data_IF_770273232251
#
_entry.id   IF_770273232251
#
_cell.length_a   1.000
_cell.length_b   1.000
_cell.length_c   1.000
_cell.angle_alpha   90.00
_cell.angle_beta   90.00
_cell.angle_gamma   90.00
#
_symmetry.space_group_name_H-M   'P 1'
#
loop_
_entity.id
_entity.type
_entity.pdbx_description
1 polymer ?
#
# COMPACT_ATOMS: atom_id res chain seq x y z
N UNK A 1 -34.71 6.25 25.84
CA UNK A 1 -34.03 6.91 24.92
C UNK A 1 -33.34 8.46 26.07
N UNK A 2 -32.31 8.73 26.21
CA UNK A 2 -31.62 9.39 27.25
C UNK A 2 -31.22 10.91 25.85
N UNK A 3 -32.03 11.30 25.66
CA UNK A 3 -31.57 12.97 24.58
C UNK A 3 -30.61 13.65 25.04
N UNK A 4 -29.76 13.70 23.33
CA UNK A 4 -29.27 14.85 24.12
C UNK A 4 -28.75 15.94 24.28
N UNK A 5 -27.90 16.38 25.12
CA UNK A 5 -27.65 17.57 25.85
C UNK A 5 -27.80 18.72 24.87
N UNK A 6 -27.32 18.46 23.37
CA UNK A 6 -27.57 19.87 21.86
C UNK A 6 -28.67 19.40 22.01
N UNK A 7 -29.61 18.77 21.73
CA UNK A 7 -31.01 18.52 21.08
C UNK A 7 -31.90 18.97 22.48
N UNK A 8 -31.89 18.90 24.00
CA UNK A 8 -32.61 19.31 24.25
C UNK A 8 -32.04 20.81 24.92
N UNK A 9 -31.27 21.38 24.74
CA UNK A 9 -30.97 23.07 24.05
C UNK A 9 -31.56 23.59 23.57
N UNK A 10 -31.60 22.91 22.08
CA UNK A 10 -32.44 23.29 21.13
C UNK A 10 -33.70 23.22 21.33
N UNK A 11 -34.65 22.34 21.66
CA UNK A 11 -35.71 22.09 22.16
C UNK A 11 -36.72 23.33 22.90
N UNK A 12 -35.47 23.75 24.10
CA UNK A 12 -35.62 24.94 25.03
C UNK A 12 -35.44 26.32 24.58
N UNK A 13 -34.37 25.91 23.43
CA UNK A 13 -34.02 27.01 22.91
C UNK A 13 -35.25 27.91 21.85
N UNK A 14 -36.09 26.66 20.90
CA UNK A 14 -36.69 27.12 20.26
C UNK A 14 -38.03 27.60 20.84
N UNK A 15 -38.12 27.37 22.01
CA UNK A 15 -39.78 26.81 23.01
C UNK A 15 -39.30 28.82 23.57
N UNK A 16 -38.46 29.45 23.67
CA UNK A 16 -38.38 30.78 24.35
C UNK A 16 -38.89 32.01 23.33
N UNK A 17 -40.32 32.43 23.69
CA UNK A 17 -40.49 34.07 23.54
C UNK A 17 -40.02 35.20 23.68
N UNK A 18 -39.92 36.01 22.53
CA UNK A 18 -39.18 37.35 22.71
C UNK A 18 -38.01 36.78 23.28
N UNK A 19 -37.13 36.25 22.71
CA UNK A 19 -35.64 36.50 23.17
C UNK A 19 -34.80 37.34 22.90
N UNK A 20 -33.84 37.66 24.24
CA UNK A 20 -33.00 38.96 24.31
C UNK A 20 -31.78 38.23 24.61
N UNK A 21 -30.87 39.14 23.69
CA UNK A 21 -29.31 38.66 23.75
C UNK A 21 -28.84 39.84 25.16
N UNK A 22 -28.16 38.84 25.90
CA UNK A 22 -27.26 39.52 26.99
C UNK A 22 -26.29 38.98 27.31
N UNK A 23 -25.05 39.95 26.99
CA UNK A 23 -24.01 39.41 27.12
C UNK A 23 -23.63 38.39 26.26
N UNK A 24 -23.33 36.83 26.64
CA UNK A 24 -22.92 35.60 26.49
C UNK A 24 -23.98 34.33 26.33
N UNK A 25 -25.06 34.85 26.96
CA UNK A 25 -26.61 33.96 27.29
C UNK A 25 -27.84 34.65 26.33
N UNK A 26 -28.60 33.81 26.62
CA UNK A 26 -30.06 34.01 25.87
C UNK A 26 -30.52 33.97 26.70
N UNK A 27 -31.67 35.19 26.72
CA UNK A 27 -32.78 35.12 27.88
C UNK A 27 -34.02 35.56 27.55
N UNK A 28 -34.84 34.74 28.20
CA UNK A 28 -36.31 34.53 27.80
C UNK A 28 -36.90 34.20 28.94
N UNK A 29 -37.96 35.44 29.13
CA UNK A 29 -39.44 35.18 30.15
C UNK A 29 -40.46 34.13 29.68
N UNK A 30 -40.13 33.10 30.14
CA UNK A 30 -41.37 31.68 29.84
C UNK A 30 -41.87 30.94 31.05
N UNK A 31 -43.12 30.41 30.40
CA UNK A 31 -43.59 29.31 31.63
C UNK A 31 -42.86 28.07 31.47
N UNK A 32 -42.99 27.51 32.78
CA UNK A 32 -42.06 26.01 32.98
C UNK A 32 -43.47 25.25 33.13
N UNK A 33 -43.20 24.17 32.57
CA UNK A 33 -43.72 22.33 32.80
C UNK A 33 -42.71 21.71 33.66
N UNK A 34 -43.50 20.23 33.62
CA UNK A 34 -42.21 19.50 34.34
C UNK A 34 -41.27 19.02 33.78
N UNK A 35 -41.33 18.62 31.76
CA UNK A 35 -40.48 18.71 31.10
C UNK A 35 -39.05 19.50 30.84
N UNK A 36 -39.90 21.04 30.67
CA UNK A 36 -38.93 22.32 30.32
C UNK A 36 -37.93 22.22 32.09
N UNK A 37 -38.18 21.95 33.19
CA UNK A 37 -37.84 21.67 34.41
C UNK A 37 -36.75 20.88 34.39
N UNK A 38 -36.87 19.72 33.71
CA UNK A 38 -36.65 18.69 33.62
C UNK A 38 -35.08 18.58 32.91
N UNK A 39 -35.63 19.50 31.68
CA UNK A 39 -34.16 19.82 30.54
C UNK A 39 -33.33 20.72 31.10
N UNK A 40 -33.51 22.02 31.67
CA UNK A 40 -33.03 22.95 31.93
C UNK A 40 -32.26 22.39 33.27
N UNK A 41 -32.70 21.20 34.47
CA UNK A 41 -31.94 20.64 35.33
C UNK A 41 -30.53 19.80 34.68
N UNK A 42 -30.71 19.01 33.32
CA UNK A 42 -30.37 18.59 32.90
C UNK A 42 -28.76 19.89 32.10
N UNK A 43 -29.39 20.97 31.62
CA UNK A 43 -28.47 21.84 30.47
C UNK A 43 -27.37 22.49 31.96
N UNK A 44 -28.70 22.81 33.23
CA UNK A 44 -27.48 23.33 33.99
C UNK A 44 -26.44 22.18 34.49
N UNK A 45 -26.66 21.04 34.50
CA UNK A 45 -25.29 19.88 34.74
C UNK A 45 -24.22 20.01 33.70
N UNK A 46 -24.50 20.25 32.76
CA UNK A 46 -23.78 20.82 31.38
C UNK A 46 -23.27 21.84 31.23
N UNK A 47 -23.33 23.18 32.69
CA UNK A 47 -22.78 24.57 32.29
C UNK A 47 -23.81 24.93 31.06
N UNK A 48 -24.95 24.88 30.86
CA UNK A 48 -25.62 25.15 29.14
C UNK A 48 -26.55 26.10 30.43
N UNK A 49 -27.08 26.45 31.10
CA UNK A 49 -28.53 26.78 31.51
C UNK A 49 -27.77 27.20 33.00
N UNK A 50 -28.16 28.51 33.72
CA UNK A 50 -27.98 28.80 35.14
C UNK A 50 -28.73 28.12 36.19
N UNK A 51 -28.41 27.86 36.95
CA UNK A 51 -29.09 27.10 38.01
C UNK A 51 -29.87 27.67 38.72
N UNK A 52 -29.95 28.97 38.54
CA UNK A 52 -30.77 30.00 39.29
C UNK A 52 -32.01 31.31 38.84
N UNK A 53 -33.07 31.12 38.69
CA UNK A 53 -33.78 32.07 37.96
C UNK A 53 -34.71 32.77 38.46
N UNK A 54 -34.77 34.26 38.11
CA UNK A 54 -35.70 34.94 38.52
C UNK A 54 -37.14 34.41 38.07
N UNK A 55 -37.97 35.25 38.92
CA UNK A 55 -39.36 34.91 38.79
C UNK A 55 -40.37 35.62 39.35
N UNK A 56 -41.29 36.41 37.84
CA UNK A 56 -42.24 37.19 38.19
C UNK A 56 -43.42 36.40 38.81
N UNK A 57 -44.08 36.74 39.90
CA UNK A 57 -45.37 36.66 40.53
C UNK A 57 -46.61 37.01 39.91
N UNK A 58 -47.28 37.04 39.14
CA UNK A 58 -48.56 38.08 38.94
C UNK A 58 -47.93 39.95 38.13
N UNK A 59 -46.95 39.62 36.99
CA UNK A 59 -46.23 40.30 36.45
C UNK A 59 -45.57 41.42 37.63
N UNK A 60 -45.22 40.69 38.74
CA UNK A 60 -44.33 41.34 39.88
C UNK A 60 -43.07 40.34 39.81
N UNK A 61 -41.49 41.38 40.05
CA UNK A 61 -40.24 40.29 39.73
C UNK A 61 -40.61 40.30 41.80
N UNK A 62 -40.37 38.94 41.93
CA UNK A 62 -39.36 38.59 42.67
C UNK A 62 -38.28 39.27 43.88
N UNK A 63 -38.16 39.71 44.66
CA UNK A 63 -36.50 39.76 45.13
C UNK A 63 -35.74 39.43 45.43
N UNK A 64 -35.84 37.74 45.34
CA UNK A 64 -34.81 36.78 44.95
C UNK A 64 -35.32 35.64 44.14
N UNK A 65 -33.90 35.47 43.69
CA UNK A 65 -34.10 34.07 42.57
C UNK A 65 -34.34 32.70 43.27
N UNK A 66 -34.62 32.01 42.38
CA UNK A 66 -34.91 30.37 42.73
C UNK A 66 -34.40 29.82 41.78
N UNK A 67 -34.04 28.77 42.80
CA UNK A 67 -32.65 27.51 42.68
C UNK A 67 -34.04 27.04 41.55
N UNK A 68 -32.98 25.81 40.57
CA UNK A 68 -34.41 24.68 39.75
C UNK A 68 -34.69 23.86 40.43
N UNK A 69 -33.82 23.09 41.41
CA UNK A 69 -34.04 22.25 42.28
C UNK A 69 -35.03 22.15 43.14
N UNK A 70 -36.03 23.72 43.60
CA UNK A 70 -36.78 24.45 44.46
C UNK A 70 -38.07 24.73 43.60
N UNK A 71 -38.21 24.32 41.87
CA UNK A 71 -38.96 24.47 41.76
C UNK A 71 -40.12 23.30 41.48
N UNK A 72 -41.38 23.38 42.09
CA UNK A 72 -42.30 22.03 42.01
C UNK A 72 -43.69 22.44 41.23
N UNK A 73 -44.33 21.33 40.76
CA UNK A 73 -45.42 21.34 40.47
C UNK A 73 -46.08 22.48 41.15
N UNK A 74 -46.42 22.94 42.18
CA UNK A 74 -47.61 24.45 42.51
C UNK A 74 -46.91 25.55 42.17
N UNK A 75 -46.01 25.73 40.77
CA UNK A 75 -45.19 26.71 40.48
C UNK A 75 -45.86 26.54 38.55
N UNK A 76 -46.20 25.45 38.11
CA UNK A 76 -46.65 25.04 36.69
C UNK A 76 -48.00 26.12 36.26
N UNK A 77 -47.88 27.16 37.04
CA UNK A 77 -48.95 27.89 36.27
C UNK A 77 -48.64 29.30 35.71
N UNK A 78 -50.02 30.17 34.97
CA UNK A 78 -49.79 30.91 34.39
C UNK A 78 -49.52 32.45 35.25
N UNK A 79 -49.21 32.46 36.73
CA UNK A 79 -48.93 33.36 37.47
C UNK A 79 -47.78 33.11 37.87
N UNK A 80 -46.92 32.43 37.23
CA UNK A 80 -45.40 32.05 37.69
C UNK A 80 -44.77 32.11 36.22
N UNK A 81 -43.98 33.50 35.83
CA UNK A 81 -43.04 33.48 34.25
C UNK A 81 -41.41 33.40 34.86
N UNK A 82 -40.83 32.36 34.73
CA UNK A 82 -39.22 32.44 34.72
C UNK A 82 -38.32 33.01 33.40
N UNK A 83 -37.23 33.32 34.67
CA UNK A 83 -36.38 33.89 33.65
C UNK A 83 -35.37 33.07 33.24
N UNK A 84 -35.54 32.41 32.16
CA UNK A 84 -34.48 31.29 31.70
C UNK A 84 -33.39 31.72 30.67
N UNK A 85 -32.32 31.58 31.24
CA UNK A 85 -31.09 31.86 31.19
C UNK A 85 -30.08 30.71 30.25
N UNK A 86 -29.56 30.90 29.09
CA UNK A 86 -28.88 29.76 28.55
C UNK A 86 -27.56 30.46 27.75
N UNK A 87 -26.80 29.49 27.93
CA UNK A 87 -25.18 29.95 27.83
C UNK A 87 -25.03 29.91 25.84
N UNK A 88 -24.35 30.98 25.30
CA UNK A 88 -24.79 30.85 23.82
C UNK A 88 -23.50 29.59 23.74
N UNK A 89 -22.99 29.20 23.88
CA UNK A 89 -21.70 28.27 23.70
C UNK A 89 -21.25 27.40 24.88
N UNK A 90 -20.94 25.95 24.25
CA UNK A 90 -20.21 25.23 25.27
C UNK A 90 -18.77 24.71 25.07
N UNK A 91 -18.14 25.97 24.50
CA UNK A 91 -16.78 25.08 23.73
C UNK A 91 -15.98 24.93 24.27
N UNK A 92 -15.97 25.19 25.87
CA UNK A 92 -14.90 24.89 27.07
C UNK A 92 -14.69 23.65 27.84
N UNK A 93 -15.86 22.63 26.96
CA UNK A 93 -16.48 21.56 28.26
C UNK A 93 -15.90 20.31 27.85
N UNK A 94 -15.48 20.46 26.24
CA UNK A 94 -14.42 19.17 25.91
C UNK A 94 -15.76 17.70 26.03
N UNK A 95 -16.98 18.13 25.77
CA UNK A 95 -18.23 17.35 25.46
C UNK A 95 -18.42 16.84 24.24
N UNK A 96 -18.85 15.56 24.09
CA UNK A 96 -19.82 14.70 22.78
C UNK A 96 -20.52 15.78 22.14
N UNK A 97 -20.45 16.71 22.26
CA UNK A 97 -21.90 17.57 21.66
C UNK A 97 -21.13 19.34 21.70
N UNK A 98 -21.51 20.01 20.81
CA UNK A 98 -20.94 21.25 20.67
C UNK A 98 -22.37 22.42 20.38
N UNK A 99 -22.73 23.56 21.24
CA UNK A 99 -23.80 24.67 20.99
C UNK A 99 -22.71 26.07 20.89
N UNK A 100 -23.54 26.21 19.43
CA UNK A 100 -22.22 27.45 18.95
C UNK A 100 -23.14 28.35 18.08
N UNK A 101 -22.72 29.71 17.81
CA UNK A 101 -23.78 30.41 16.47
C UNK A 101 -22.88 29.89 15.21
N UNK A 102 -22.39 29.86 14.79
CA UNK A 102 -22.18 29.38 13.65
C UNK A 102 -20.76 28.25 13.35
N UNK A 103 -20.67 27.65 11.73
CA UNK A 103 -19.57 26.49 11.60
C UNK A 103 -18.33 27.21 12.03
N UNK A 104 -18.11 28.31 11.45
CA UNK A 104 -16.27 29.18 11.99
C UNK A 104 -16.33 29.38 13.31
N UNK A 105 -17.12 29.13 14.20
CA UNK A 105 -17.17 28.89 15.74
C UNK A 105 -16.54 27.64 16.26
N UNK A 106 -17.10 26.29 14.94
CA UNK A 106 -16.48 25.16 14.97
C UNK A 106 -15.11 24.72 14.79
N UNK A 107 -15.15 25.22 13.74
CA UNK A 107 -14.05 25.41 12.80
C UNK A 107 -12.78 25.79 13.27
N UNK A 108 -12.85 26.73 14.48
CA UNK A 108 -11.89 27.54 15.08
C UNK A 108 -10.69 27.13 15.85
N UNK A 109 -11.14 25.93 16.25
CA UNK A 109 -10.28 24.87 17.43
C UNK A 109 -10.12 23.36 16.48
N UNK A 110 -8.93 23.48 16.67
CA UNK A 110 -8.30 22.11 16.08
C UNK A 110 -8.88 20.84 16.31
N UNK A 111 -9.19 20.97 17.71
CA UNK A 111 -9.44 19.96 17.99
C UNK A 111 -10.99 19.50 18.24
N UNK A 112 -11.93 20.16 17.67
CA UNK A 112 -13.38 19.68 16.63
C UNK A 112 -12.92 19.49 15.29
N UNK A 113 -11.91 19.81 15.01
CA UNK A 113 -11.65 18.73 13.49
C UNK A 113 -11.10 17.50 13.96
N UNK A 114 -9.77 17.64 15.06
CA UNK A 114 -9.62 16.71 14.67
C UNK A 114 -10.21 15.19 15.47
N UNK A 115 -11.13 15.47 16.61
CA UNK A 115 -12.11 14.97 17.28
C UNK A 115 -13.23 15.48 16.84
N UNK A 116 -13.98 14.96 15.77
CA UNK A 116 -15.32 15.13 15.01
C UNK A 116 -16.46 15.08 15.97
N UNK A 117 -17.02 16.51 16.23
CA UNK A 117 -18.14 16.01 17.23
C UNK A 117 -19.47 15.70 16.39
N UNK A 118 -20.29 14.88 16.97
CA UNK A 118 -21.62 13.96 16.35
C UNK A 118 -22.31 14.91 16.48
N UNK A 119 -22.66 15.49 17.68
CA UNK A 119 -24.24 16.71 17.90
C UNK A 119 -23.77 17.96 18.09
N UNK A 120 -24.10 18.91 16.79
CA UNK A 120 -24.07 20.02 16.74
C UNK A 120 -25.13 20.91 16.29
N UNK A 121 -25.74 21.92 17.62
CA UNK A 121 -26.07 22.83 17.49
C UNK A 121 -26.20 23.80 17.02
N UNK A 122 -26.77 24.50 15.64
CA UNK A 122 -25.80 25.96 15.34
C UNK A 122 -27.45 26.98 16.05
N UNK A 123 -26.76 27.71 16.55
CA UNK A 123 -28.01 29.21 16.79
C UNK A 123 -28.63 29.76 16.06
N UNK A 124 -27.36 30.42 15.65
CA UNK A 124 -27.87 31.36 14.25
C UNK A 124 -29.00 30.74 12.69
N UNK A 125 -28.63 29.71 12.61
CA UNK A 125 -29.09 28.87 11.78
C UNK A 125 -30.22 28.13 12.73
N UNK A 126 -30.50 28.23 13.75
CA UNK A 126 -31.38 27.34 14.84
C UNK A 126 -31.57 26.01 14.10
N UNK A 127 -30.20 25.33 14.05
CA UNK A 127 -30.79 24.21 13.04
C UNK A 127 -29.31 22.87 14.01
N UNK A 128 -30.01 21.89 14.32
CA UNK A 128 -29.31 20.90 14.73
C UNK A 128 -28.89 19.77 13.74
N UNK A 129 -28.14 19.16 14.33
CA UNK A 129 -26.92 18.22 13.56
C UNK A 129 -26.69 17.01 14.10
N UNK A 130 -27.08 15.72 13.60
CA UNK A 130 -26.76 14.77 14.49
C UNK A 130 -26.18 13.81 13.39
N UNK A 131 -25.66 12.25 13.45
CA UNK A 131 -25.10 11.33 12.85
C UNK A 131 -26.03 10.88 11.38
N UNK A 132 -27.63 11.06 11.97
CA UNK A 132 -28.35 10.38 10.88
C UNK A 132 -28.51 11.86 9.94
N UNK A 133 -28.21 12.71 10.37
CA UNK A 133 -28.58 14.50 9.49
C UNK A 133 -27.51 14.61 8.31
N UNK A 134 -28.94 14.49 7.04
CA UNK A 134 -28.80 14.41 5.41
C UNK A 134 -28.06 15.66 5.29
N UNK A 135 -27.43 17.01 5.87
CA UNK A 135 -26.98 17.87 5.73
C UNK A 135 -25.49 17.48 5.14
N UNK A 136 -25.71 18.76 3.99
CA UNK A 136 -24.22 18.18 2.90
C UNK A 136 -22.83 19.00 3.57
N UNK A 137 -23.37 19.83 4.46
CA UNK A 137 -22.00 20.39 5.51
C UNK A 137 -21.48 19.95 6.14
N UNK A 138 -22.88 19.28 7.41
CA UNK A 138 -22.40 18.21 8.62
C UNK A 138 -21.29 16.86 7.94
N UNK A 139 -21.76 16.78 6.84
CA UNK A 139 -21.28 15.64 6.25
C UNK A 139 -19.88 15.59 5.64
N UNK A 140 -19.35 16.81 5.13
CA UNK A 140 -18.23 17.41 5.20
C UNK A 140 -17.80 17.71 6.17
N UNK A 141 -17.96 18.03 6.81
CA UNK A 141 -17.19 18.27 8.54
C UNK A 141 -17.14 16.88 8.70
N UNK A 142 -17.76 15.99 8.98
CA UNK A 142 -16.96 14.67 9.76
C UNK A 142 -15.95 13.69 8.41
N UNK A 143 -16.63 14.41 7.22
CA UNK A 143 -15.63 14.01 6.44
C UNK A 143 -13.85 14.59 6.54
N UNK A 144 -13.97 15.94 7.05
CA UNK A 144 -12.91 16.54 7.19
C UNK A 144 -11.88 16.23 8.48
N UNK A 145 -12.96 15.09 9.57
CA UNK A 145 -12.46 14.90 10.44
C UNK A 145 -11.59 13.27 9.75
N UNK A 146 -12.22 12.63 9.04
CA UNK A 146 -11.43 11.48 8.23
C UNK A 146 -10.35 11.94 7.37
N UNK A 147 -10.45 12.83 6.56
CA UNK A 147 -8.88 13.23 6.10
C UNK A 147 -8.12 13.96 7.07
N UNK A 148 -8.31 13.98 8.46
CA UNK A 148 -6.92 14.67 9.69
C UNK A 148 -6.84 13.34 9.48
N UNK A 149 -7.83 11.82 10.04
CA UNK A 149 -7.42 10.84 10.55
C UNK A 149 -6.49 10.31 9.24
N UNK A 150 -6.97 10.32 8.06
CA UNK A 150 -5.85 10.14 7.06
C UNK A 150 -4.60 10.84 6.71
N UNK A 151 -4.65 11.86 7.24
CA UNK A 151 -3.06 12.60 7.70
C UNK A 151 -2.36 12.53 8.65
N UNK A 152 -3.14 12.10 9.64
CA UNK A 152 -2.23 11.09 10.73
C UNK A 152 -1.87 10.16 10.64
N UNK A 153 -2.39 9.00 9.71
CA UNK A 153 -1.94 7.96 9.45
C UNK A 153 -0.99 7.93 8.74
N UNK A 154 -0.51 8.90 7.91
CA UNK A 154 0.43 9.14 6.72
C UNK A 154 1.47 9.31 7.67
N UNK A 155 1.07 10.33 8.73
CA UNK A 155 2.18 10.86 9.96
C UNK A 155 3.07 9.71 10.57
N UNK A 156 2.22 9.39 11.28
CA UNK A 156 2.62 7.89 11.98
C UNK A 156 3.35 6.78 11.09
N UNK A 157 2.84 6.28 9.86
CA UNK A 157 3.68 5.79 9.07
C UNK A 157 5.03 6.37 8.66
N UNK A 158 5.19 7.26 8.32
CA UNK A 158 6.75 8.14 7.50
C UNK A 158 7.09 8.15 9.01
N UNK A 159 7.20 8.22 9.98
CA UNK A 159 7.66 8.17 11.40
C UNK A 159 8.29 9.77 11.75
N UNK A 160 7.23 10.57 11.03
CA UNK A 160 7.36 12.14 11.21
C UNK A 160 6.45 12.69 11.96
N UNK A 161 6.74 13.89 12.89
CA UNK A 161 6.71 14.50 14.20
C UNK A 161 4.79 14.77 13.94
N UNK A 162 3.68 15.03 14.77
CA UNK A 162 2.65 14.77 14.99
C UNK A 162 2.39 16.05 13.75
N UNK A 163 1.29 15.85 13.09
CA UNK A 163 0.52 16.65 11.93
C UNK A 163 1.52 16.91 10.69
N UNK A 164 2.74 15.92 10.60
CA UNK A 164 3.69 16.58 9.82
C UNK A 164 3.69 14.80 8.71
N UNK A 165 3.73 15.31 7.55
CA UNK A 165 4.15 13.92 6.50
C UNK A 165 5.71 14.13 6.27
N UNK A 166 6.25 13.13 6.40
CA UNK A 166 7.70 12.92 5.96
C UNK A 166 7.96 12.19 4.30
N UNK A 167 8.37 13.20 3.25
CA UNK A 167 8.75 12.72 2.00
C UNK A 167 9.85 13.26 1.24
N UNK A 168 10.74 13.25 1.38
CA UNK A 168 12.29 13.86 1.15
C UNK A 168 12.47 15.07 1.91
N UNK A 169 11.81 15.72 2.57
CA UNK A 169 11.41 17.06 3.53
C UNK A 169 10.34 16.35 4.25
N UNK A 170 9.98 17.33 5.58
CA UNK A 170 8.95 17.57 6.23
C UNK A 170 8.01 18.33 5.63
N UNK A 171 6.91 17.87 6.00
CA UNK A 171 5.67 18.87 5.22
C UNK A 171 4.89 18.85 7.07
N UNK A 172 4.42 20.00 7.21
CA UNK A 172 4.18 19.96 8.66
C UNK A 172 2.73 20.51 7.79
N UNK A 173 1.33 20.32 8.94
CA UNK A 173 0.13 21.27 8.31
C UNK A 173 -0.81 21.14 9.63
N UNK A 174 -0.53 22.84 9.63
CA UNK A 174 -1.64 23.36 10.56
C UNK A 174 -3.32 23.39 10.22
N UNK A 175 -3.49 22.31 11.21
CA UNK A 175 -5.18 22.03 11.05
C UNK A 175 -5.96 23.07 11.14
N UNK A 176 -6.56 23.56 10.02
CA UNK A 176 -7.62 25.16 10.08
C UNK A 176 -8.17 24.90 8.91
N UNK A 177 -9.72 25.10 9.29
CA UNK A 177 -10.74 25.05 7.97
C UNK A 177 -11.48 25.98 8.12
N UNK A 178 -12.55 26.80 6.92
CA UNK A 178 -13.12 27.24 7.08
C UNK A 178 -14.85 27.20 6.29
N UNK A 179 -15.38 27.83 6.67
CA UNK A 179 -17.09 27.66 6.53
C UNK A 179 -17.05 27.36 4.96
N UNK A 180 -16.12 27.73 4.16
CA UNK A 180 -16.33 27.66 2.64
C UNK A 180 -15.65 26.36 2.22
N UNK A 181 -14.79 25.95 3.16
CA UNK A 181 -14.69 23.90 3.13
C UNK A 181 -15.39 23.14 3.26
N UNK A 182 -16.63 23.84 3.97
CA UNK A 182 -17.30 22.77 3.71
C UNK A 182 -18.43 22.15 2.99
N UNK A 183 -18.15 23.15 1.68
CA UNK A 183 -19.07 23.43 0.12
C UNK A 183 -18.00 22.12 -0.56
N UNK A 184 -16.68 21.88 -0.15
CA UNK A 184 -16.33 20.26 -0.76
C UNK A 184 -16.67 19.28 -0.49
N UNK A 185 -17.21 18.25 -1.50
CA UNK A 185 -17.51 16.82 -0.80
C UNK A 185 -15.73 16.02 -0.76
N UNK A 186 -16.06 15.27 0.36
CA UNK A 186 -14.79 14.66 0.16
C UNK A 186 -15.16 13.26 -0.07
N UNK A 187 -14.62 11.96 -0.97
CA UNK A 187 -15.16 10.95 -1.27
C UNK A 187 -14.07 10.21 -0.17
N UNK A 188 -15.30 9.60 0.87
CA UNK A 188 -14.29 8.71 2.20
C UNK A 188 -14.17 7.35 1.84
N UNK A 189 -14.50 6.79 0.93
CA UNK A 189 -14.64 5.56 0.65
C UNK A 189 -13.78 5.07 -0.50
N UNK A 190 -12.98 6.21 -0.90
CA UNK A 190 -11.76 5.85 -1.32
C UNK A 190 -10.60 6.00 -0.54
N UNK A 191 -10.37 7.38 0.30
CA UNK A 191 -9.66 7.34 1.50
C UNK A 191 -9.60 6.02 2.52
N UNK A 192 -10.36 5.38 2.34
CA UNK A 192 -10.36 4.30 3.59
C UNK A 192 -9.92 2.85 2.75
N UNK A 193 -10.61 2.49 1.25
CA UNK A 193 -9.71 1.73 0.45
C UNK A 193 -8.22 1.39 0.32
N UNK A 194 -7.99 2.61 0.36
CA UNK A 194 -6.05 2.98 0.79
C UNK A 194 -5.10 2.20 1.60
N UNK A 195 -5.84 1.89 2.99
CA UNK A 195 -5.60 1.94 4.20
C UNK A 195 -5.58 0.13 4.13
N UNK A 196 -6.06 -0.45 3.56
CA UNK A 196 -6.54 -1.76 3.88
C UNK A 196 -6.00 -2.44 2.93
N UNK A 197 -5.15 -2.09 2.29
CA UNK A 197 -4.15 -3.38 1.32
C UNK A 197 -3.03 -3.97 1.79
N UNK A 198 -3.18 -4.89 1.85
CA UNK A 198 -2.06 -5.61 2.29
C UNK A 198 -0.77 -5.79 1.54
N UNK A 199 -1.07 -5.86 0.45
CA UNK A 199 0.46 -6.42 -0.43
C UNK A 199 1.10 -4.98 -0.69
N UNK A 200 2.42 -5.23 -0.05
CA UNK A 200 3.24 -4.40 -0.55
C UNK A 200 3.01 -2.60 0.38
N UNK A 201 2.28 -2.44 1.13
CA UNK A 201 1.40 -1.86 1.84
C UNK A 201 2.40 -0.41 2.28
N UNK A 202 3.95 -1.11 2.70
CA UNK A 202 4.99 0.44 3.05
C UNK A 202 5.46 1.08 2.19
N UNK A 203 5.32 0.32 0.42
CA UNK A 203 5.73 0.69 -0.34
C UNK A 203 4.20 2.06 -1.29
N UNK A 204 2.93 1.43 -1.09
CA UNK A 204 2.05 1.88 -1.14
C UNK A 204 1.68 3.47 -0.27
N UNK A 205 2.24 2.98 1.07
CA UNK A 205 2.34 4.31 2.00
C UNK A 205 3.35 4.75 1.53
N UNK A 206 4.29 4.89 0.85
CA UNK A 206 5.10 5.48 0.71
C UNK A 206 4.95 6.49 -0.81
N UNK A 207 4.12 5.96 -1.74
CA UNK A 207 3.38 6.46 -2.67
C UNK A 207 2.32 7.70 -2.25
N UNK A 208 1.32 7.27 -1.14
CA UNK A 208 0.39 8.28 -0.79
C UNK A 208 1.11 9.69 -0.08
N UNK A 209 2.55 8.91 0.74
CA UNK A 209 3.51 10.25 1.01
C UNK A 209 3.80 11.13 0.04
N UNK A 210 4.21 10.33 -1.46
CA UNK A 210 4.76 11.55 -2.20
C UNK A 210 3.53 11.94 -3.22
N UNK A 211 2.60 11.31 -3.52
CA UNK A 211 1.31 12.14 -3.75
C UNK A 211 0.72 13.70 -2.86
N UNK A 212 0.91 13.00 -1.80
CA UNK A 212 0.35 13.79 -1.02
C UNK A 212 1.05 15.18 -0.66
N UNK A 213 2.48 15.06 -0.59
CA UNK A 213 3.55 15.89 -0.11
C UNK A 213 3.68 16.68 -1.84
N UNK A 214 3.71 16.04 -2.69
CA UNK A 214 4.05 16.61 -4.09
C UNK A 214 2.62 17.60 -4.72
N UNK A 215 1.67 17.86 -3.86
CA UNK A 215 0.14 18.21 -4.37
C UNK A 215 0.14 19.36 -3.05
N UNK A 216 0.94 19.32 -2.13
CA UNK A 216 0.68 20.56 -1.16
C UNK A 216 2.17 20.91 -1.40
N UNK A 217 3.06 21.23 -1.97
CA UNK A 217 4.81 21.20 -2.07
C UNK A 217 4.80 22.66 -2.14
N UNK A 218 3.84 23.62 -2.89
CA UNK A 218 3.54 25.18 -3.28
C UNK A 218 3.45 25.84 -2.09
N UNK A 219 2.57 25.03 -1.81
CA UNK A 219 1.44 26.18 -1.05
C UNK A 219 2.08 26.16 0.94
N UNK A 220 1.82 27.13 1.23
CA UNK A 220 2.36 27.83 2.46
C UNK A 220 1.39 26.73 4.03
N UNK A 221 2.26 26.44 4.88
CA UNK A 221 2.19 26.20 6.46
C UNK A 221 0.72 26.29 6.32
N UNK A 222 -0.28 27.41 6.75
CA UNK A 222 -1.45 27.75 7.08
C UNK A 222 -2.28 27.17 6.31
N UNK A 223 -1.99 27.26 5.01
CA UNK A 223 -3.31 27.04 3.76
C UNK A 223 -3.40 25.54 3.57
N UNK A 224 -2.34 24.79 3.75
CA UNK A 224 -2.42 22.93 3.13
C UNK A 224 -2.99 22.25 3.61
N UNK A 225 -3.95 22.29 4.47
CA UNK A 225 -4.93 21.75 4.65
C UNK A 225 -6.40 21.96 3.91
N UNK A 226 -6.26 22.98 4.67
CA UNK A 226 -7.61 24.08 3.44
C UNK A 226 -7.76 23.86 2.34
N UNK A 227 -6.20 23.99 1.64
CA UNK A 227 -6.17 23.32 0.49
C UNK A 227 -6.32 21.93 0.00
N UNK A 228 -6.04 21.10 0.37
CA UNK A 228 -6.44 19.88 0.55
C UNK A 228 -7.86 19.35 0.40
N UNK A 229 -8.46 19.59 1.28
CA UNK A 229 -9.84 19.47 1.95
C UNK A 229 -10.40 20.00 -0.09
N UNK A 230 -10.21 21.38 -0.41
CA UNK A 230 -10.92 21.64 -1.71
C UNK A 230 -10.69 20.84 -3.08
N UNK A 231 -9.07 20.17 -2.98
CA UNK A 231 -8.49 19.49 -4.08
C UNK A 231 -8.51 17.86 -3.73
N UNK A 232 -9.26 17.59 -2.70
CA UNK A 232 -8.71 15.70 -2.49
C UNK A 232 -9.15 14.87 -3.45
N UNK A 233 -10.52 15.33 -4.37
CA UNK A 233 -10.68 14.50 -5.36
C UNK A 233 -9.82 14.26 -6.79
N UNK A 234 -8.89 15.60 -7.18
CA UNK A 234 -7.72 15.17 -8.17
C UNK A 234 -6.61 14.42 -7.22
N UNK A 235 -6.26 14.73 -5.89
CA UNK A 235 -5.49 14.12 -5.13
C UNK A 235 -5.50 12.19 -4.95
N UNK A 236 -7.08 11.95 -4.87
CA UNK A 236 -7.50 10.67 -4.62
C UNK A 236 -7.40 9.80 -6.40
N UNK A 237 -7.52 10.60 -7.37
CA UNK A 237 -7.38 10.22 -8.25
C UNK A 237 -5.86 10.33 -8.87
N UNK A 238 -4.78 11.15 -8.55
CA UNK A 238 -3.46 10.64 -8.70
C UNK A 238 -2.79 9.95 -7.84
N UNK A 239 -3.31 9.31 -6.91
CA UNK A 239 -3.15 8.42 -5.88
C UNK A 239 -3.59 7.03 -6.46
N UNK A 240 -4.80 7.06 -6.99
CA UNK A 240 -4.93 5.70 -7.67
C UNK A 240 -4.20 5.25 -9.55
N UNK A 241 -3.94 6.84 -9.50
CA UNK A 241 -3.32 6.64 -10.94
C UNK A 241 -1.61 5.90 -10.69
N UNK A 242 -0.96 6.62 -9.99
CA UNK A 242 0.36 6.40 -9.23
C UNK A 242 0.40 4.71 -8.92
N UNK A 243 -0.91 4.11 -8.00
CA UNK A 243 -1.25 2.84 -7.84
C UNK A 243 -1.30 2.17 -8.79
N UNK A 244 -1.97 2.17 -9.88
CA UNK A 244 -1.92 1.31 -10.46
C UNK A 244 -0.61 1.34 -11.23
N UNK A 245 0.38 2.29 -12.00
CA UNK A 245 1.59 2.18 -12.60
C UNK A 245 2.41 1.62 -11.69
N UNK A 246 2.63 1.77 -10.47
CA UNK A 246 2.89 0.56 -9.53
C UNK A 246 3.13 -0.44 -9.49
N UNK A 247 1.62 -0.83 -9.70
CA UNK A 247 1.44 -2.12 -10.15
C UNK A 247 1.70 -3.00 -11.51
N UNK A 248 2.15 -2.23 -12.33
CA UNK A 248 2.25 -2.17 -13.70
C UNK A 248 4.01 -2.66 -13.57
N UNK A 249 4.20 -2.31 -12.92
CA UNK A 249 5.63 -1.72 -13.15
C UNK A 249 6.58 -2.61 -12.32
N UNK A 250 5.55 -3.29 -11.24
CA UNK A 250 5.88 -4.57 -10.13
C UNK A 250 5.96 -5.73 -10.82
N UNK A 251 4.70 -5.65 -11.83
CA UNK A 251 3.77 -7.11 -12.59
C UNK A 251 5.38 -7.25 -13.97
N UNK A 252 5.73 -5.71 -14.56
CA UNK A 252 6.42 -5.66 -15.27
C UNK A 252 7.96 -6.32 -15.12
N UNK A 253 7.88 -6.09 -13.88
CA UNK A 253 9.35 -6.41 -13.16
C UNK A 253 9.63 -7.91 -12.81
N UNK A 254 8.71 -8.11 -12.39
CA UNK A 254 8.62 -9.60 -11.98
C UNK A 254 8.64 -10.59 -13.06
N UNK A 255 7.54 -10.46 -14.22
CA UNK A 255 8.12 -10.87 -15.77
C UNK A 255 9.57 -11.10 -16.01
N UNK A 256 9.64 -9.61 -15.89
CA UNK A 256 11.07 -9.80 -16.66
C UNK A 256 12.31 -10.39 -15.75
N UNK A 257 11.66 -10.43 -14.56
CA UNK A 257 12.99 -11.54 -13.73
C UNK A 257 12.78 -12.77 -13.63
N UNK A 258 11.60 -13.35 -14.06
CA UNK A 258 10.95 -14.85 -14.69
C UNK A 258 11.89 -15.40 -15.49
N UNK A 259 12.08 -14.56 -16.47
CA UNK A 259 12.87 -15.07 -18.27
C UNK A 259 14.39 -14.85 -17.66
N UNK A 260 14.70 -13.88 -17.24
CA UNK A 260 15.90 -13.98 -16.95
C UNK A 260 16.48 -14.86 -16.26
N UNK A 261 16.10 -15.50 -14.76
CA UNK A 261 16.27 -16.43 -14.05
C UNK A 261 16.38 -17.53 -14.75
N UNK A 262 15.46 -18.02 -15.76
CA UNK A 262 15.36 -19.15 -17.12
C UNK A 262 16.22 -19.25 -17.82
N UNK A 263 16.36 -17.81 -18.28
CA UNK A 263 18.06 -18.04 -18.93
C UNK A 263 19.06 -18.81 -18.17
N UNK A 264 19.37 -18.10 -17.14
CA UNK A 264 20.23 -18.16 -16.21
C UNK A 264 20.06 -19.57 -15.59
N UNK A 265 19.52 -20.03 -15.63
CA UNK A 265 19.06 -21.51 -15.21
C UNK A 265 19.31 -22.36 -16.47
N UNK A 266 19.12 -21.65 -17.81
CA UNK A 266 19.65 -22.97 -18.70
C UNK A 266 20.43 -22.96 -19.22
N UNK A 267 20.90 -21.72 -19.40
CA UNK A 267 22.73 -21.61 -19.30
C UNK A 267 23.68 -22.22 -18.73
N UNK A 268 23.52 -22.36 -17.57
CA UNK A 268 23.71 -23.06 -16.39
C UNK A 268 23.83 -24.58 -16.71
N UNK A 269 22.56 -24.58 -16.90
CA UNK A 269 22.27 -26.31 -17.37
C UNK A 269 23.16 -26.70 -18.57
N UNK A 270 23.45 -26.01 -19.49
CA UNK A 270 23.83 -26.56 -20.64
C UNK A 270 25.55 -26.05 -20.67
N UNK A 271 26.01 -25.22 -20.07
CA UNK A 271 27.43 -25.09 -19.51
C UNK A 271 28.22 -26.47 -18.52
N UNK A 272 27.39 -26.91 -17.81
CA UNK A 272 27.97 -28.21 -16.43
C UNK A 272 27.56 -29.57 -17.20
N UNK A 273 26.63 -29.43 -18.21
CA UNK A 273 26.45 -30.53 -19.29
C UNK A 273 27.74 -30.51 -20.13
N UNK A 274 28.35 -29.32 -20.60
CA UNK A 274 29.35 -29.06 -21.31
C UNK A 274 30.79 -29.38 -20.71
N UNK A 275 30.90 -29.27 -19.40
CA UNK A 275 31.92 -29.17 -18.63
C UNK A 275 31.93 -30.73 -18.48
N UNK A 276 30.75 -31.22 -17.93
CA UNK A 276 30.99 -32.75 -17.74
C UNK A 276 31.88 -33.85 -19.20
N UNK A 277 31.17 -32.98 -20.15
CA UNK A 277 31.65 -33.57 -21.56
C UNK A 277 33.00 -33.63 -21.94
N UNK A 278 33.71 -31.91 -21.64
CA UNK A 278 34.70 -31.71 -21.82
C UNK A 278 35.85 -32.10 -20.64
N UNK A 279 35.81 -32.60 -19.70
CA UNK A 279 36.41 -32.98 -18.48
C UNK A 279 36.77 -34.55 -19.13
N UNK A 280 35.51 -35.13 -19.17
CA UNK A 280 35.65 -36.93 -19.79
C UNK A 280 36.69 -36.46 -21.41
N UNK A 281 36.31 -35.30 -22.14
CA UNK A 281 37.81 -35.09 -23.44
C UNK A 281 38.69 -35.32 -23.32
N UNK A 282 39.16 -34.55 -22.15
CA UNK A 282 41.10 -34.14 -21.56
C UNK A 282 41.18 -35.48 -21.20
N UNK A 283 40.48 -36.05 -20.15
CA UNK A 283 41.06 -37.64 -19.81
C UNK A 283 41.38 -38.62 -21.02
N UNK A 284 40.78 -38.58 -22.19
CA UNK A 284 40.96 -39.38 -22.98
C UNK A 284 42.20 -39.88 -23.44
N UNK A 285 42.60 -38.69 -23.82
CA UNK A 285 44.29 -37.93 -25.12
C UNK A 285 45.13 -38.79 -24.24
N UNK A 286 45.27 -38.33 -22.54
CA UNK A 286 46.39 -38.86 -21.59
C UNK A 286 46.39 -39.82 -20.93
N UNK A 287 45.08 -40.93 -21.01
CA UNK A 287 44.84 -42.46 -21.51
C UNK A 287 45.43 -43.00 -22.71
N UNK A 288 44.97 -42.22 -23.94
CA UNK A 288 45.25 -42.70 -25.35
C UNK A 288 47.18 -42.69 -25.32
N UNK A 289 47.87 -41.57 -25.09
CA UNK A 289 48.96 -41.43 -24.84
C UNK A 289 50.27 -42.20 -23.74
N UNK A 290 49.21 -42.54 -22.85
CA UNK A 290 50.00 -43.60 -21.55
C UNK A 290 49.65 -45.01 -22.59
N UNK A 291 48.65 -45.27 -22.69
CA UNK A 291 48.04 -46.33 -24.01
C UNK A 291 49.43 -46.65 -24.88
N UNK A 292 49.99 -46.21 -25.66
CA UNK A 292 50.46 -45.95 -27.16
C UNK A 292 52.02 -45.75 -26.35
N UNK A 293 52.09 -45.72 -25.52
CA UNK A 293 54.04 -45.18 -25.24
C UNK A 293 53.84 -46.59 -24.41
N UNK A 294 53.52 -47.47 -24.39
CA UNK A 294 53.57 -48.73 -24.03
C UNK A 294 53.95 -49.47 -25.35
N UNK A 295 53.82 -49.58 -26.40
CA UNK A 295 54.09 -49.80 -27.67
C UNK A 295 55.59 -50.08 -28.27
N UNK A 296 56.22 -50.98 -28.53
CA UNK A 296 57.44 -51.45 -28.98
C UNK A 296 57.42 -51.67 -30.21
N UNK A 297 58.71 -51.37 -30.81
CA UNK A 297 58.98 -51.70 -31.99
C UNK A 297 59.51 -52.90 -32.30
N UNK A 298 59.18 -53.93 -33.05
CA UNK A 298 59.43 -55.04 -33.45
C UNK A 298 60.66 -54.96 -34.28
N UNK A 299 61.66 -55.74 -33.86
CA UNK A 299 63.12 -56.09 -34.91
C UNK A 299 63.19 -57.28 -35.21
N UNK A 300 62.78 -58.29 -34.88
CA UNK A 300 62.09 -59.58 -35.30
C UNK A 300 61.08 -60.31 -34.68
N UNK A 301 60.44 -61.04 -35.77
CA UNK A 301 59.02 -61.68 -35.47
C UNK A 301 58.66 -62.52 -34.48
N UNK A 302 58.89 -61.87 -32.78
CA UNK A 302 58.31 -62.31 -31.42
C UNK A 302 57.13 -62.34 -31.83
N UNK A 303 56.49 -63.35 -31.72
CA UNK A 303 55.21 -63.57 -31.59
C UNK A 303 54.42 -62.78 -30.13
N UNK A 304 55.28 -62.56 -29.07
CA UNK A 304 54.88 -62.29 -27.64
C UNK A 304 54.86 -60.35 -28.05
N UNK A 305 55.75 -59.52 -29.04
CA UNK A 305 56.07 -58.11 -28.85
C UNK A 305 54.45 -57.83 -29.81
N UNK A 306 53.90 -58.72 -30.78
CA UNK A 306 52.97 -58.45 -31.67
C UNK A 306 51.38 -58.77 -30.53
N UNK A 307 51.49 -59.39 -29.77
CA UNK A 307 50.41 -59.68 -29.31
C UNK A 307 49.97 -58.51 -28.31
N UNK A 308 51.40 -58.07 -27.48
CA UNK A 308 50.95 -56.88 -26.61
C UNK A 308 50.87 -55.64 -27.47
N UNK A 309 51.29 -55.32 -28.30
CA UNK A 309 51.11 -54.25 -29.10
C UNK A 309 49.39 -53.81 -29.50
N UNK A 310 48.86 -55.56 -30.08
CA UNK A 310 47.40 -55.50 -30.30
C UNK A 310 46.45 -55.25 -29.49
N UNK A 311 46.86 -55.69 -28.01
CA UNK A 311 46.00 -55.65 -27.05
C UNK A 311 46.32 -53.92 -26.56
N UNK A 312 47.09 -53.40 -26.42
CA UNK A 312 46.95 -51.86 -27.11
C UNK A 312 46.03 -51.49 -27.53
N UNK A 313 46.14 -51.16 -29.10
CA UNK A 313 45.13 -50.97 -30.17
C UNK A 313 43.64 -50.94 -29.70
N UNK A 314 43.67 -52.61 -29.04
CA UNK A 314 42.10 -52.66 -28.68
C UNK A 314 41.47 -52.06 -27.34
N UNK A 315 42.58 -51.88 -26.77
CA UNK A 315 42.33 -51.08 -25.76
C UNK A 315 41.87 -49.51 -25.75
N UNK A 316 42.63 -49.11 -26.71
CA UNK A 316 42.42 -47.45 -27.23
C UNK A 316 41.29 -47.46 -28.29
N UNK A 317 40.95 -48.42 -28.80
CA UNK A 317 39.65 -48.55 -29.94
C UNK A 317 38.97 -48.76 -29.11
N UNK A 318 38.75 -49.62 -27.53
CA UNK A 318 37.30 -49.26 -26.70
C UNK A 318 37.44 -48.05 -25.91
N UNK A 319 38.22 -47.14 -25.80
CA UNK A 319 38.43 -46.07 -24.98
C UNK A 319 37.37 -45.18 -25.85
N UNK A 320 37.88 -44.89 -27.08
CA UNK A 320 37.73 -44.68 -28.40
C UNK A 320 35.91 -44.84 -28.47
N UNK A 321 35.54 -45.90 -28.54
CA UNK A 321 34.21 -46.25 -28.61
C UNK A 321 33.17 -45.93 -27.61
N UNK A 322 33.95 -45.97 -26.23
CA UNK A 322 33.52 -45.43 -25.04
C UNK A 322 32.90 -44.19 -25.08
N UNK A 323 33.54 -43.32 -25.37
CA UNK A 323 34.16 -41.86 -25.31
C UNK A 323 32.79 -41.56 -26.66
N UNK A 324 32.90 -42.16 -27.76
CA UNK A 324 31.64 -41.56 -28.99
C UNK A 324 30.48 -42.31 -28.15
N UNK A 325 29.80 -43.30 -27.44
CA UNK A 325 28.67 -43.88 -26.65
C UNK A 325 28.87 -42.19 -25.77
N UNK A 326 29.43 -42.21 -25.07
CA UNK A 326 29.31 -41.16 -24.05
C UNK A 326 28.45 -39.70 -24.77
N UNK A 327 29.89 -39.20 -25.30
CA UNK A 327 28.79 -38.16 -26.36
C UNK A 327 27.65 -38.10 -27.19
N UNK A 328 27.43 -39.10 -27.50
CA UNK A 328 25.85 -39.53 -27.94
C UNK A 328 24.75 -38.99 -26.98
N UNK A 329 25.11 -39.84 -26.02
CA UNK A 329 24.45 -39.65 -24.69
C UNK A 329 24.16 -37.82 -24.32
N UNK A 330 25.01 -37.70 -24.01
CA UNK A 330 25.10 -36.01 -24.03
C UNK A 330 24.40 -35.17 -24.81
N UNK A 331 24.90 -35.57 -26.43
CA UNK A 331 24.09 -34.57 -27.52
C UNK A 331 22.35 -35.27 -27.04
N UNK A 332 21.93 -36.17 -26.59
CA UNK A 332 20.59 -36.18 -26.45
C UNK A 332 19.83 -35.49 -25.24
N UNK A 333 21.10 -35.24 -24.28
CA UNK A 333 20.43 -34.81 -22.86
C UNK A 333 20.86 -32.98 -23.31
N UNK A 334 21.16 -32.60 -24.45
CA UNK A 334 21.17 -31.24 -24.91
C UNK A 334 20.22 -30.91 -25.80
N UNK A 335 19.74 -32.01 -26.55
CA UNK A 335 18.80 -32.00 -27.51
C UNK A 335 17.30 -32.15 -26.62
N UNK A 336 17.09 -33.01 -25.65
CA UNK A 336 16.08 -32.41 -24.75
C UNK A 336 16.07 -31.23 -23.77
N UNK A 337 17.03 -30.73 -23.65
CA UNK A 337 17.24 -29.30 -23.04
C UNK A 337 16.78 -28.55 -23.69
N UNK A 338 17.49 -28.53 -24.83
CA UNK A 338 16.47 -27.59 -26.23
C UNK A 338 14.88 -27.46 -26.36
N UNK A 339 14.32 -28.61 -26.29
CA UNK A 339 13.15 -28.89 -26.84
C UNK A 339 12.44 -28.38 -24.88
N UNK A 340 13.06 -28.88 -23.84
CA UNK A 340 12.60 -28.34 -22.53
C UNK A 340 12.26 -26.53 -22.24
N UNK A 341 13.06 -25.84 -22.88
CA UNK A 341 13.29 -24.56 -22.51
C UNK A 341 12.59 -24.13 -23.50
N UNK A 342 12.71 -24.50 -25.00
CA UNK A 342 11.77 -23.99 -25.95
C UNK A 342 10.26 -24.12 -25.71
N UNK A 343 9.62 -25.02 -24.67
CA UNK A 343 8.59 -24.90 -24.39
C UNK A 343 8.30 -23.86 -23.65
N UNK A 344 8.86 -24.10 -22.27
CA UNK A 344 8.87 -23.13 -21.30
C UNK A 344 9.05 -21.13 -21.83
N UNK A 345 9.97 -20.95 -22.45
CA UNK A 345 10.17 -19.93 -23.57
C UNK A 345 8.63 -19.05 -24.93
N UNK A 346 8.52 -20.78 -25.31
CA UNK A 346 6.68 -20.17 -25.75
C UNK A 346 5.69 -20.56 -24.98
N UNK A 347 5.65 -20.59 -23.44
CA UNK A 347 4.61 -20.69 -23.09
C UNK A 347 4.52 -19.32 -22.11
N UNK A 348 5.92 -18.36 -21.85
CA UNK A 348 5.82 -17.43 -21.21
C UNK A 348 5.94 -16.52 -22.27
N UNK A 349 6.16 -16.88 -23.76
CA UNK A 349 5.53 -15.73 -24.44
C UNK A 349 4.03 -15.43 -24.59
N UNK A 350 3.48 -17.05 -24.61
CA UNK A 350 1.67 -16.57 -24.74
C UNK A 350 1.38 -16.12 -23.57
N UNK A 351 1.99 -16.28 -22.32
CA UNK A 351 1.22 -16.00 -20.81
C UNK A 351 1.43 -13.98 -21.00
N UNK A 352 2.27 -13.62 -21.66
CA UNK A 352 3.19 -12.04 -21.57
C UNK A 352 3.49 -11.28 -22.67
N UNK A 353 2.07 -11.61 -23.44
CA UNK A 353 1.80 -10.93 -24.60
C UNK A 353 3.15 -9.89 -24.92
N UNK A 354 2.71 -8.42 -24.12
CA UNK A 354 3.65 -7.34 -24.23
C UNK A 354 5.20 -7.35 -24.19
N UNK A 355 5.61 -8.46 -23.63
CA UNK A 355 7.25 -9.04 -23.15
C UNK A 355 7.69 -9.75 -24.56
N UNK A 356 6.64 -10.57 -25.23
CA UNK A 356 7.24 -10.96 -26.05
C UNK A 356 8.52 -11.15 -26.98
N UNK A 357 8.39 -9.77 -27.48
CA UNK A 357 10.01 -9.66 -28.26
C UNK A 357 11.17 -9.99 -27.62
N UNK A 358 10.97 -9.45 -26.03
CA UNK A 358 12.28 -9.23 -25.12
C UNK A 358 12.24 -10.58 -25.16
N UNK A 359 11.29 -11.74 -24.53
CA UNK A 359 11.38 -13.04 -24.68
C UNK A 359 12.01 -14.07 -25.03
N UNK A 360 11.50 -13.54 -26.74
CA UNK A 360 12.26 -14.23 -27.56
C UNK A 360 13.89 -13.65 -27.96
N UNK A 361 14.05 -12.63 -27.77
CA UNK A 361 15.54 -12.02 -27.31
C UNK A 361 16.33 -12.91 -26.65
N UNK A 362 16.08 -12.90 -25.38
CA UNK A 362 16.07 -13.86 -24.13
C UNK A 362 16.26 -15.39 -24.63
N UNK A 363 15.46 -15.90 -25.26
CA UNK A 363 15.76 -17.25 -25.91
C UNK A 363 16.91 -17.57 -26.81
N UNK A 364 16.70 -16.32 -27.77
CA UNK A 364 17.50 -16.25 -28.85
C UNK A 364 19.07 -16.76 -28.53
N UNK A 365 19.00 -16.12 -26.77
CA UNK A 365 20.76 -15.84 -26.62
C UNK A 365 21.18 -17.04 -25.77
N UNK A 366 19.74 -18.38 -25.46
CA UNK A 366 19.80 -19.49 -24.37
C UNK A 366 20.45 -20.41 -26.04
N UNK A 367 19.43 -20.19 -27.62
CA UNK A 367 19.77 -20.47 -28.62
C UNK A 367 21.40 -20.80 -29.18
N UNK A 368 22.01 -19.55 -29.18
CA UNK A 368 23.54 -19.16 -29.47
C UNK A 368 24.23 -19.89 -28.65
N UNK A 369 23.76 -20.29 -27.48
CA UNK A 369 24.71 -20.92 -26.69
C UNK A 369 24.23 -22.40 -26.77
N UNK A 370 23.25 -23.06 -27.00
CA UNK A 370 23.03 -24.24 -27.38
C UNK A 370 23.27 -24.56 -28.46
N UNK A 371 23.76 -24.14 -29.53
CA UNK A 371 24.25 -23.95 -31.48
C UNK A 371 25.74 -24.08 -30.84
N UNK A 372 26.49 -23.40 -30.31
CA UNK A 372 28.01 -23.13 -29.74
C UNK A 372 28.36 -25.10 -29.00
N UNK A 373 27.94 -24.97 -28.38
CA UNK A 373 27.81 -26.63 -27.23
C UNK A 373 28.03 -27.47 -28.22
N UNK A 374 26.63 -27.64 -29.10
CA UNK A 374 26.87 -28.37 -30.00
C UNK A 374 27.65 -28.68 -31.33
N UNK A 375 28.04 -27.75 -31.29
CA UNK A 375 29.13 -27.60 -32.18
C UNK A 375 30.60 -27.72 -31.60
N UNK A 376 30.76 -27.54 -30.89
CA UNK A 376 32.00 -28.09 -29.94
C UNK A 376 31.72 -29.56 -29.92
N UNK A 377 30.76 -30.21 -29.41
CA UNK A 377 30.68 -31.21 -29.47
C UNK A 377 30.85 -31.77 -30.52
N UNK A 378 29.96 -31.82 -32.00
CA UNK A 378 30.63 -32.26 -32.87
C UNK A 378 32.17 -31.89 -32.98
N UNK A 379 32.60 -31.10 -33.12
CA UNK A 379 34.39 -31.12 -33.18
C UNK A 379 34.76 -31.94 -32.47
N UNK A 380 34.37 -32.24 -31.10
CA UNK A 380 35.26 -33.44 -30.25
C UNK A 380 35.11 -34.92 -30.62
N UNK A 381 33.74 -35.12 -31.46
CA UNK A 381 33.83 -36.54 -32.07
C UNK A 381 35.13 -36.53 -33.13
N UNK A 382 35.26 -35.22 -33.90
CA UNK A 382 36.46 -35.42 -35.32
C UNK A 382 37.54 -35.51 -34.38
N UNK A 383 38.02 -35.26 -33.32
CA UNK A 383 38.97 -35.16 -32.64
C UNK A 383 39.20 -36.46 -32.23
N UNK A 384 38.11 -37.47 -31.92
CA UNK A 384 38.12 -38.87 -31.67
C UNK A 384 39.00 -39.89 -32.45
N UNK A 385 37.93 -39.70 -33.22
CA UNK A 385 38.16 -40.36 -35.18
C UNK A 385 39.63 -40.05 -35.34
N UNK A 386 40.23 -38.78 -35.09
CA UNK A 386 41.40 -38.68 -35.73
C UNK A 386 42.37 -39.43 -34.86
N UNK A 387 42.36 -39.18 -33.50
CA UNK A 387 43.50 -39.93 -32.33
C UNK A 387 43.25 -41.63 -32.43
N UNK A 388 42.11 -42.20 -32.94
CA UNK A 388 41.81 -43.50 -33.48
C UNK A 388 43.30 -43.90 -35.02
N UNK A 389 42.49 -42.79 -35.55
CA UNK A 389 43.46 -43.08 -37.15
C UNK A 389 45.12 -43.07 -36.56
N UNK A 390 45.49 -42.04 -35.73
CA UNK A 390 46.37 -41.81 -35.39
C UNK A 390 47.34 -43.08 -34.52
N UNK A 391 46.64 -43.77 -33.93
CA UNK A 391 47.18 -44.74 -33.25
C UNK A 391 46.91 -46.15 -33.70
N UNK A 392 45.86 -46.27 -34.88
CA UNK A 392 46.51 -47.20 -36.04
C UNK A 392 47.47 -47.27 -36.40
N UNK A 393 48.02 -46.04 -37.66
CA UNK A 393 49.06 -45.74 -37.74
C UNK A 393 50.21 -45.83 -37.31
N UNK A 394 50.69 -45.71 -35.91
CA UNK A 394 51.48 -46.26 -35.07
C UNK A 394 51.50 -47.59 -34.45
N UNK A 395 50.67 -48.07 -34.70
CA UNK A 395 50.54 -49.83 -34.73
C UNK A 395 51.36 -50.35 -36.06
N UNK A 396 50.62 -50.16 -37.16
CA UNK A 396 51.16 -50.31 -38.23
C UNK A 396 52.45 -49.94 -38.57
N UNK A 397 53.17 -48.93 -38.44
CA UNK A 397 54.55 -48.76 -38.03
C UNK A 397 55.14 -49.25 -36.93
N UNK A 398 54.66 -50.40 -35.85
CA UNK A 398 55.17 -51.10 -35.02
C UNK A 398 55.43 -52.63 -35.56
N UNK A 399 54.89 -53.02 -36.21
CA UNK A 399 54.63 -54.01 -37.18
C UNK A 399 55.87 -54.48 -37.73
#
# INVERSE_FOLDING_TARGET
MTMNPAQIYRDIFLSMPDREVDRDQFVSWMELDAIKLSALQILNSHSLAVGSLNVKVNGKLSTSGVVLEKIKDKHFNDQYIFEVRLNKTNINFGHDFIVCDNWNTVLKYDLHIKNSIKNIFLTDLESYFDIDSTDNKYKNYLAIGKLYSFIKFLSDASNADKDCIFYNRSYKFKIKADENDLNYSIDIKSLEKFKDKDMHREAIIHLMCKEVTAFVKNEIEEIRFSYLIRNINPLITNINHSYQSYVEDYTFDKVRKEYNEKKTEYIKKLNDTFDSVATKMFAIPAGIWFATAQMKVIGEPIHYLFTKNFFVLMTVLCMVLIMILNIWGQRSTITQMNNEYTTVFTALEAKFEEEKTNIQRVKNDVDKRYNKIMSNIGISIIVCIFLAIYTGILFYQSI
#
